data_IF_308058697769
#
_entry.id   IF_308058697769
#
_cell.length_a   1.000
_cell.length_b   1.000
_cell.length_c   1.000
_cell.angle_alpha   90.00
_cell.angle_beta   90.00
_cell.angle_gamma   90.00
#
_symmetry.space_group_name_H-M   'P 1'
#
loop_
_entity.id
_entity.type
_entity.pdbx_description
1 polymer ?
#
# COMPACT_ATOMS: atom_id res chain seq x y z
N UNK A 1 -20.93 -11.50 26.59
CA UNK A 1 -21.44 -10.60 25.21
C UNK A 1 -22.30 -11.50 24.50
N UNK A 2 -23.16 -11.56 23.85
CA UNK A 2 -23.65 -12.45 23.02
C UNK A 2 -23.07 -12.20 21.86
N UNK A 3 -22.32 -13.17 21.18
CA UNK A 3 -21.96 -13.46 20.16
C UNK A 3 -23.02 -13.33 18.50
N UNK A 4 -23.32 -12.56 17.99
CA UNK A 4 -24.07 -12.42 16.79
C UNK A 4 -23.56 -13.75 15.92
N UNK A 5 -24.46 -14.85 15.78
CA UNK A 5 -24.31 -16.30 14.79
C UNK A 5 -23.71 -15.15 13.59
N UNK A 6 -22.61 -16.62 12.80
CA UNK A 6 -22.21 -16.30 11.57
C UNK A 6 -23.41 -16.24 10.20
N UNK A 7 -24.24 -16.39 10.49
CA UNK A 7 -25.33 -17.44 9.69
C UNK A 7 -26.74 -16.11 10.03
N UNK A 8 -26.45 -14.86 10.88
CA UNK A 8 -27.59 -14.29 11.43
C UNK A 8 -28.12 -13.12 10.08
N UNK A 9 -29.31 -12.79 9.75
CA UNK A 9 -29.84 -12.31 8.79
C UNK A 9 -29.56 -10.51 8.82
N UNK A 10 -28.19 -10.11 7.75
CA UNK A 10 -28.01 -9.05 7.88
C UNK A 10 -28.84 -8.49 6.38
N UNK A 11 -28.50 -6.85 6.53
CA UNK A 11 -28.94 -5.81 5.07
C UNK A 11 -28.30 -5.07 4.72
N UNK A 12 -28.02 -4.58 4.31
CA UNK A 12 -27.29 -3.04 4.27
C UNK A 12 -28.19 -1.71 3.86
N UNK A 13 -28.86 -0.97 4.50
CA UNK A 13 -29.97 0.19 3.71
C UNK A 13 -28.82 1.21 3.83
N UNK A 14 -29.50 2.32 2.81
CA UNK A 14 -29.30 3.68 2.69
C UNK A 14 -27.80 3.72 2.95
N UNK A 15 -27.51 3.13 1.44
CA UNK A 15 -26.02 2.75 0.74
C UNK A 15 -25.92 4.03 0.10
N UNK A 16 -24.97 4.91 -0.20
CA UNK A 16 -24.33 6.03 -1.08
C UNK A 16 -24.43 5.26 -2.28
N UNK A 17 -24.77 6.73 -3.47
CA UNK A 17 -24.58 6.11 -4.70
C UNK A 17 -23.63 5.58 -5.12
N UNK A 18 -23.73 4.30 -6.03
CA UNK A 18 -22.73 3.79 -6.51
C UNK A 18 -22.42 2.77 -5.88
N UNK A 19 -23.03 2.08 -4.31
CA UNK A 19 -22.81 0.84 -3.70
C UNK A 19 -23.80 0.01 -4.03
N UNK A 20 -24.06 -1.22 -3.59
CA UNK A 20 -25.23 -2.20 -3.80
C UNK A 20 -24.74 -3.16 -2.85
N UNK A 21 -25.84 -3.61 -2.02
CA UNK A 21 -26.07 -4.87 -1.26
C UNK A 21 -26.51 -6.62 -1.77
N UNK A 22 -25.13 -7.19 -2.43
CA UNK A 22 -25.55 -8.45 -2.27
C UNK A 22 -25.89 -8.88 -1.24
N UNK A 23 -27.20 -9.70 -1.70
CA UNK A 23 -27.38 -10.40 -0.83
C UNK A 23 -27.37 -12.01 -0.81
N UNK A 24 -26.77 -12.65 -2.08
CA UNK A 24 -26.28 -13.77 -1.64
C UNK A 24 -24.86 -13.86 -0.99
N UNK A 25 -23.91 -13.21 -1.83
CA UNK A 25 -22.94 -13.02 -1.17
C UNK A 25 -22.48 -12.26 0.42
N UNK A 26 -23.45 -11.85 0.94
CA UNK A 26 -23.39 -10.76 2.22
C UNK A 26 -22.43 -9.95 2.31
N UNK A 27 -22.63 -9.25 1.34
CA UNK A 27 -21.37 -8.31 0.76
C UNK A 27 -21.91 -6.58 0.20
N UNK A 28 -21.27 -5.34 0.36
CA UNK A 28 -21.69 -4.72 -0.37
C UNK A 28 -20.37 -4.61 -1.74
N UNK A 29 -21.20 -4.11 -2.67
CA UNK A 29 -20.19 -4.31 -3.97
C UNK A 29 -20.31 -3.11 -4.76
N UNK A 30 -19.74 -2.37 -5.57
CA UNK A 30 -19.47 -1.16 -6.42
C UNK A 30 -18.48 -0.17 -5.42
N UNK A 31 -18.49 1.22 -6.17
CA UNK A 31 -17.57 1.99 -5.90
C UNK A 31 -18.02 3.66 -5.71
N UNK A 32 -18.06 4.43 -4.71
CA UNK A 32 -18.27 5.71 -4.16
C UNK A 32 -16.78 6.45 -5.19
N UNK A 33 -17.38 7.36 -5.86
CA UNK A 33 -15.98 8.07 -6.63
C UNK A 33 -15.61 9.80 -6.29
N UNK A 34 -17.21 9.83 -5.64
CA UNK A 34 -17.08 11.76 -5.22
C UNK A 34 -16.63 11.61 -3.82
N UNK A 35 -16.11 12.65 -3.51
CA UNK A 35 -15.37 12.80 -2.10
C UNK A 35 -16.80 13.26 -1.07
N UNK A 36 -16.39 12.17 0.12
CA UNK A 36 -17.32 13.04 0.99
C UNK A 36 -17.49 12.47 2.07
N UNK A 37 -18.42 12.37 3.42
CA UNK A 37 -18.73 11.59 4.27
C UNK A 37 -20.02 11.16 4.27
N UNK A 38 -20.29 10.04 3.84
CA UNK A 38 -21.67 9.33 3.64
C UNK A 38 -21.61 8.47 5.05
N UNK A 39 -23.06 8.44 5.70
CA UNK A 39 -23.48 7.37 6.42
C UNK A 39 -24.45 6.76 5.81
N UNK A 40 -24.29 5.03 6.01
CA UNK A 40 -25.25 4.19 5.90
C UNK A 40 -25.44 3.31 7.15
N UNK A 41 -26.56 2.03 6.93
CA UNK A 41 -27.03 0.99 7.79
C UNK A 41 -26.38 -0.57 7.79
N UNK A 42 -25.44 -0.94 8.38
CA UNK A 42 -25.37 -2.60 8.64
C UNK A 42 -26.97 -3.43 9.63
N UNK A 43 -27.94 -3.71 8.76
CA UNK A 43 -29.08 -4.07 10.00
C UNK A 43 -29.02 -5.40 10.30
N UNK A 44 -28.80 -5.64 12.02
CA UNK A 44 -28.85 -7.20 11.70
C UNK A 44 -30.42 -7.61 11.95
N UNK A 45 -30.85 -8.39 11.31
CA UNK A 45 -32.45 -8.73 11.17
C UNK A 45 -33.10 -9.84 12.14
N UNK A 46 -33.98 -9.70 13.33
CA UNK A 46 -34.01 -10.28 14.28
C UNK A 46 -35.12 -10.57 14.48
N UNK A 47 -35.74 -11.87 13.57
CA UNK A 47 -37.00 -12.82 13.69
C UNK A 47 -37.37 -13.73 14.73
N UNK A 48 -38.56 -13.24 15.33
CA UNK A 48 -39.23 -14.40 16.02
C UNK A 48 -40.71 -14.92 15.35
N UNK A 49 -40.83 -15.65 16.26
CA UNK A 49 -42.86 -16.52 15.41
C UNK A 49 -43.53 -15.48 15.35
N UNK A 50 -43.47 -14.10 15.66
CA UNK A 50 -44.66 -13.01 15.04
C UNK A 50 -43.93 -11.53 14.80
N UNK A 51 -42.80 -11.51 15.02
CA UNK A 51 -42.11 -10.02 14.29
C UNK A 51 -40.91 -10.13 14.23
N UNK A 52 -40.66 -9.08 13.21
CA UNK A 52 -39.36 -9.51 12.57
C UNK A 52 -38.88 -7.88 13.19
N UNK A 53 -37.72 -7.75 14.10
CA UNK A 53 -36.75 -6.31 14.28
C UNK A 53 -35.58 -6.08 13.75
N UNK A 54 -35.49 -4.87 13.34
CA UNK A 54 -34.35 -4.62 12.48
C UNK A 54 -33.19 -4.06 13.28
N UNK A 55 -32.05 -4.59 13.97
CA UNK A 55 -31.10 -3.61 14.75
C UNK A 55 -30.24 -2.84 13.38
N UNK A 56 -29.99 -1.49 13.55
CA UNK A 56 -29.07 -0.56 12.47
C UNK A 56 -27.94 -0.51 13.37
N UNK A 57 -26.96 -0.70 13.17
CA UNK A 57 -25.39 -0.83 12.72
C UNK A 57 -25.25 0.51 11.78
N UNK A 58 -24.30 1.89 12.53
CA UNK A 58 -24.54 2.85 11.54
C UNK A 58 -23.00 2.49 11.62
N UNK A 59 -22.47 2.98 9.84
CA UNK A 59 -21.44 2.94 9.33
C UNK A 59 -20.93 4.02 8.78
N UNK A 60 -20.02 5.00 9.02
CA UNK A 60 -19.46 5.92 8.40
C UNK A 60 -18.57 5.36 7.42
N UNK A 61 -18.58 6.00 6.10
CA UNK A 61 -17.45 5.79 4.93
C UNK A 61 -17.31 6.98 4.45
N UNK A 62 -16.03 7.69 4.77
CA UNK A 62 -15.36 8.68 3.86
C UNK A 62 -14.84 8.12 2.76
N UNK A 63 -15.04 9.30 1.57
CA UNK A 63 -14.11 8.90 0.40
C UNK A 63 -13.43 10.74 0.86
N UNK A 64 -12.23 10.67 0.59
CA UNK A 64 -11.30 11.72 0.75
C UNK A 64 -10.25 11.42 -1.04
N UNK A 65 -9.73 12.62 -1.43
CA UNK A 65 -9.24 12.26 -2.70
C UNK A 65 -7.65 11.94 -2.14
N UNK A 66 -7.31 12.39 -0.63
CA UNK A 66 -6.24 11.93 0.03
C UNK A 66 -5.71 10.25 0.23
N UNK A 67 -6.63 9.84 -0.13
CA UNK A 67 -6.37 8.50 0.39
C UNK A 67 -6.58 7.70 -1.29
N UNK A 68 -5.23 7.42 -1.40
CA UNK A 68 -4.85 6.66 -2.88
C UNK A 68 -4.94 5.14 -2.68
N UNK A 69 -4.94 5.06 -1.43
CA UNK A 69 -5.35 3.06 -1.65
C UNK A 69 -6.68 2.81 -0.57
N UNK A 70 -7.71 2.60 -0.84
CA UNK A 70 -8.81 2.10 -0.23
C UNK A 70 -8.70 0.94 0.26
N UNK A 71 -7.96 -0.36 0.08
CA UNK A 71 -7.26 -1.58 0.28
C UNK A 71 -5.73 -1.64 0.70
N UNK A 72 -5.73 -2.89 1.80
CA UNK A 72 -4.25 -2.92 2.18
C UNK A 72 -3.49 -3.39 1.19
N UNK A 73 -2.53 -3.13 1.27
CA UNK A 73 -1.61 -3.46 0.36
C UNK A 73 -1.17 -4.56 0.43
N UNK A 74 -1.40 -5.49 -1.00
CA UNK A 74 -1.03 -7.06 -1.07
C UNK A 74 -0.09 -7.22 -2.48
N UNK A 75 0.83 -7.97 -1.71
CA UNK A 75 2.29 -7.96 -2.78
C UNK A 75 3.09 -8.98 -2.07
N UNK A 76 4.38 -8.64 -2.60
CA UNK A 76 5.59 -9.81 -2.21
C UNK A 76 6.90 -8.20 -2.07
N UNK A 77 7.44 -8.66 -1.00
CA UNK A 77 8.32 -7.78 -0.53
C UNK A 77 9.42 -8.38 -0.64
N UNK A 78 11.15 -7.89 -0.65
CA UNK A 78 12.19 -8.65 -1.07
C UNK A 78 13.12 -9.25 0.03
N UNK A 79 13.01 -8.63 1.22
CA UNK A 79 13.53 -8.71 2.33
C UNK A 79 13.65 -10.62 2.79
N UNK A 80 12.40 -10.70 3.10
CA UNK A 80 12.61 -11.88 3.80
C UNK A 80 13.15 -12.96 3.28
N UNK A 81 13.02 -12.91 1.70
CA UNK A 81 13.21 -14.23 0.35
C UNK A 81 14.97 -13.96 0.09
N UNK A 82 15.35 -12.58 -0.19
CA UNK A 82 16.62 -12.05 -0.39
C UNK A 82 17.42 -11.35 0.25
N UNK A 83 16.72 -10.56 1.44
CA UNK A 83 17.68 -9.54 1.88
C UNK A 83 18.40 -8.75 0.66
N UNK A 84 19.64 -8.13 0.99
CA UNK A 84 20.63 -7.46 0.49
C UNK A 84 20.88 -7.84 -1.01
N UNK A 85 20.26 -9.11 -1.07
CA UNK A 85 21.26 -9.72 -2.77
C UNK A 85 19.56 -9.45 -3.55
N UNK A 86 18.43 -8.56 -3.20
CA UNK A 86 17.98 -7.73 -4.65
C UNK A 86 18.42 -7.29 -5.84
N UNK A 87 18.12 -7.60 -6.80
CA UNK A 87 18.43 -7.02 -8.29
C UNK A 87 17.98 -6.74 -9.32
N UNK A 88 17.89 -6.49 -10.61
CA UNK A 88 16.88 -6.48 -11.29
C UNK A 88 16.22 -7.81 -12.04
N UNK A 89 17.56 -8.95 -12.39
CA UNK A 89 17.18 -10.11 -12.70
C UNK A 89 15.99 -10.60 -11.21
N UNK A 90 16.13 -10.73 -9.85
CA UNK A 90 15.25 -10.90 -9.21
C UNK A 90 14.10 -10.40 -9.31
N UNK A 91 14.15 -9.16 -9.03
CA UNK A 91 12.56 -7.89 -9.81
C UNK A 91 12.07 -8.82 -10.80
N UNK A 92 12.74 -9.32 -11.83
CA UNK A 92 12.08 -9.60 -13.15
C UNK A 92 11.31 -11.19 -13.06
N UNK A 93 12.08 -12.06 -12.63
CA UNK A 93 11.74 -13.13 -12.36
C UNK A 93 10.53 -13.24 -11.56
N UNK A 94 10.45 -12.26 -10.53
CA UNK A 94 9.49 -12.41 -9.16
C UNK A 94 8.21 -12.01 -10.38
N UNK A 95 7.96 -10.55 -10.93
CA UNK A 95 6.96 -10.07 -11.36
C UNK A 95 6.42 -11.31 -12.68
N UNK A 96 7.42 -12.02 -13.05
CA UNK A 96 7.36 -13.39 -14.04
C UNK A 96 6.30 -14.29 -13.16
N UNK A 97 6.86 -14.87 -12.27
CA UNK A 97 6.46 -15.84 -10.93
C UNK A 97 4.75 -15.30 -10.69
N UNK A 98 5.05 -13.96 -10.09
CA UNK A 98 3.33 -13.66 -9.42
C UNK A 98 2.31 -13.71 -10.63
N UNK A 99 2.76 -13.34 -12.22
CA UNK A 99 1.22 -13.33 -13.04
C UNK A 99 1.44 -15.05 -13.25
N UNK A 100 2.16 -15.87 -13.44
CA UNK A 100 2.61 -16.94 -13.63
C UNK A 100 1.49 -18.09 -12.93
N UNK A 101 1.17 -17.97 -10.90
CA UNK A 101 0.81 -18.12 -9.83
C UNK A 101 -0.34 -17.80 -9.94
N UNK A 102 -0.70 -16.91 -10.98
CA UNK A 102 -2.27 -16.53 -10.56
C UNK A 102 -2.25 -15.26 -9.37
N UNK A 103 -0.87 -14.62 -9.03
CA UNK A 103 -1.12 -13.94 -7.70
C UNK A 103 -1.73 -12.78 -7.95
N UNK A 104 -1.56 -12.01 -8.99
CA UNK A 104 -2.15 -10.86 -9.68
C UNK A 104 -3.85 -10.92 -9.74
N UNK A 105 -4.18 -11.81 -10.25
CA UNK A 105 -5.50 -12.26 -10.15
C UNK A 105 -6.58 -12.53 -9.00
N UNK A 106 -5.14 -13.10 -8.31
CA UNK A 106 -5.51 -13.07 -6.51
C UNK A 106 -5.69 -11.51 -5.91
N UNK A 107 -5.48 -10.65 -6.43
CA UNK A 107 -5.08 -9.48 -6.02
C UNK A 107 -3.92 -9.12 -5.23
N UNK A 108 -2.57 -9.63 -5.49
CA UNK A 108 -1.74 -9.47 -5.25
C UNK A 108 -0.96 -8.21 -6.04
N UNK A 109 -1.20 -7.35 -6.02
CA UNK A 109 -0.50 -5.98 -7.14
C UNK A 109 0.22 -5.93 -6.89
N UNK A 110 1.53 -5.76 -5.89
CA UNK A 110 2.48 -4.52 -5.80
C UNK A 110 3.81 -6.18 -5.70
N UNK A 111 4.64 -5.16 -6.52
CA UNK A 111 6.21 -5.82 -6.36
C UNK A 111 7.37 -5.14 -5.29
N UNK A 112 7.44 -4.98 -4.33
CA UNK A 112 8.02 -4.15 -3.41
C UNK A 112 9.71 -4.28 -2.99
N UNK A 113 10.64 -3.71 -3.37
CA UNK A 113 11.87 -4.49 -3.31
C UNK A 113 12.32 -3.20 -1.20
N UNK A 114 12.78 -3.90 -0.61
CA UNK A 114 13.18 -3.72 0.36
C UNK A 114 14.72 -3.10 -0.06
N UNK A 115 15.26 -2.62 1.82
CA UNK A 115 16.37 -2.11 1.48
C UNK A 115 17.80 -3.41 0.95
N UNK A 116 18.88 -2.33 0.97
CA UNK A 116 19.94 -2.37 0.27
C UNK A 116 20.00 -2.25 -1.46
N UNK A 117 19.01 -1.54 -1.76
CA UNK A 117 18.96 -1.79 -3.39
C UNK A 117 19.81 -0.05 -4.02
N UNK A 118 20.18 0.54 -3.09
CA UNK A 118 21.13 1.56 -3.02
C UNK A 118 22.78 1.39 -3.15
N UNK A 119 23.67 2.24 -4.15
CA UNK A 119 24.46 2.69 -3.80
C UNK A 119 25.11 3.23 -3.12
N UNK A 120 26.62 2.61 -2.78
CA UNK A 120 27.24 3.48 -2.03
C UNK A 120 27.12 5.11 -1.17
N UNK A 121 26.74 5.66 -2.32
CA UNK A 121 26.29 7.19 -1.90
C UNK A 121 25.21 7.51 -2.66
N UNK A 122 24.78 9.07 -2.68
CA UNK A 122 24.35 9.45 -3.60
C UNK A 122 24.38 10.05 -4.39
N UNK A 123 23.93 10.93 -6.02
CA UNK A 123 24.85 11.07 -6.94
C UNK A 123 24.80 12.49 -6.47
N UNK A 124 25.94 13.34 -6.85
CA UNK A 124 26.53 14.54 -6.43
C UNK A 124 25.41 15.78 -6.36
N UNK A 125 24.12 16.00 -6.76
CA UNK A 125 23.23 16.70 -6.81
C UNK A 125 22.09 16.70 -5.64
N UNK A 126 22.45 14.97 -4.88
CA UNK A 126 21.99 15.01 -3.68
C UNK A 126 20.37 13.44 -4.28
N UNK A 127 20.75 13.38 -5.43
CA UNK A 127 19.42 12.42 -5.95
C UNK A 127 19.87 10.85 -5.70
N UNK A 128 18.57 10.09 -5.13
CA UNK A 128 18.80 9.24 -4.69
C UNK A 128 19.23 7.97 -5.88
N UNK A 129 20.22 7.15 -5.71
CA UNK A 129 21.34 6.23 -6.61
C UNK A 129 21.46 5.01 -6.38
N UNK A 130 20.71 4.36 -7.24
CA UNK A 130 20.73 2.51 -7.30
C UNK A 130 22.15 1.88 -7.80
N UNK A 131 22.26 0.70 -6.81
CA UNK A 131 23.76 0.18 -7.10
C UNK A 131 23.66 -0.21 -8.53
N UNK A 132 25.03 0.23 -9.56
CA UNK A 132 24.87 -0.02 -11.27
C UNK A 132 24.70 -1.98 -11.46
N UNK A 133 25.69 -2.22 -10.14
CA UNK A 133 26.06 -3.95 -10.29
C UNK A 133 24.41 -4.73 -9.61
N UNK A 134 23.56 -4.10 -9.29
CA UNK A 134 22.01 -4.95 -8.76
C UNK A 134 21.58 -4.12 -10.11
N UNK A 135 21.83 -3.09 -10.58
CA UNK A 135 20.90 -2.53 -11.77
C UNK A 135 21.58 -2.09 -13.14
N UNK A 136 21.94 -2.67 -13.53
CA UNK A 136 22.57 -2.62 -14.70
C UNK A 136 21.59 -1.43 -15.69
N UNK A 137 20.64 -1.79 -15.78
CA UNK A 137 19.90 -1.00 -17.08
C UNK A 137 18.99 0.35 -16.29
N UNK A 138 19.88 0.48 -14.78
CA UNK A 138 18.68 1.59 -13.94
C UNK A 138 17.57 1.27 -13.54
N UNK A 139 17.15 1.78 -12.29
CA UNK A 139 15.89 1.53 -11.63
C UNK A 139 14.70 1.47 -11.98
N UNK A 140 14.45 2.75 -12.91
CA UNK A 140 13.36 2.72 -14.20
C UNK A 140 13.24 1.96 -14.94
N UNK A 141 14.36 0.98 -15.41
CA UNK A 141 13.85 -0.36 -16.28
C UNK A 141 13.60 -1.38 -15.99
N UNK A 142 13.71 -1.20 -14.68
CA UNK A 142 13.02 -2.84 -13.49
C UNK A 142 11.32 -1.97 -13.12
N UNK A 143 11.10 -1.10 -13.22
CA UNK A 143 9.88 -0.70 -12.46
C UNK A 143 8.96 -0.54 -13.73
N UNK A 144 9.64 -0.33 -15.06
CA UNK A 144 9.15 -0.56 -16.48
C UNK A 144 8.71 -1.75 -16.44
N UNK A 145 9.42 -2.69 -17.04
CA UNK A 145 9.37 -4.31 -16.43
C UNK A 145 8.38 -4.43 -15.78
N UNK A 146 7.97 -4.15 -14.88
CA UNK A 146 6.85 -4.78 -13.61
C UNK A 146 5.43 -3.95 -14.17
N UNK A 147 5.73 -2.51 -14.22
CA UNK A 147 4.67 -2.19 -15.33
C UNK A 147 4.41 -2.84 -16.34
N UNK A 148 4.88 -3.47 -16.81
CA UNK A 148 4.64 -4.46 -18.34
C UNK A 148 3.75 -5.54 -17.81
N UNK A 149 3.93 -6.12 -16.58
CA UNK A 149 3.35 -7.16 -16.17
C UNK A 149 2.05 -7.13 -15.36
N UNK A 150 1.67 -5.97 -15.43
CA UNK A 150 0.51 -5.21 -15.14
C UNK A 150 -0.07 -5.13 -13.31
N UNK A 151 1.80 -5.18 -12.61
CA UNK A 151 2.10 -4.97 -11.34
C UNK A 151 1.90 -3.38 -10.99
N UNK A 152 2.26 -3.45 -9.74
CA UNK A 152 2.77 -2.00 -8.89
C UNK A 152 3.83 -1.98 -8.70
N UNK A 153 4.95 -1.21 -8.35
CA UNK A 153 6.41 -1.16 -7.86
C UNK A 153 6.51 -0.13 -6.60
N UNK A 154 6.55 -0.90 -6.00
CA UNK A 154 7.05 -0.04 -4.39
C UNK A 154 8.60 -0.25 -3.93
N UNK A 155 9.19 1.06 -3.79
CA UNK A 155 10.70 0.79 -2.95
C UNK A 155 10.90 1.18 -1.44
N UNK A 156 11.77 1.11 -0.98
CA UNK A 156 12.24 1.08 0.36
C UNK A 156 12.89 2.62 0.61
N UNK A 157 12.67 3.15 1.76
CA UNK A 157 13.60 4.11 2.00
C UNK A 157 13.56 4.49 3.76
N UNK A 158 14.25 5.31 4.79
CA UNK A 158 14.47 5.62 6.16
C UNK A 158 13.94 6.84 6.61
N UNK A 159 12.93 7.21 7.42
CA UNK A 159 13.39 8.53 7.75
C UNK A 159 14.42 9.04 8.79
N UNK A 160 15.13 8.62 8.70
CA UNK A 160 16.66 8.71 9.24
C UNK A 160 17.94 8.85 8.21
N UNK A 161 19.32 9.04 8.59
CA UNK A 161 20.06 9.56 7.64
C UNK A 161 20.19 8.32 6.93
N UNK A 162 20.25 7.31 7.97
CA UNK A 162 20.44 5.52 7.24
C UNK A 162 18.96 4.70 7.59
N UNK A 163 19.14 3.52 6.69
CA UNK A 163 18.39 3.01 6.41
C UNK A 163 18.67 1.73 7.73
N UNK A 164 17.68 0.74 7.88
CA UNK A 164 18.05 -0.60 8.53
C UNK A 164 19.71 -1.13 8.61
N UNK A 165 19.73 -1.03 7.39
CA UNK A 165 20.80 -2.18 6.70
C UNK A 165 21.65 -1.29 6.65
N UNK A 166 22.41 0.27 6.72
CA UNK A 166 23.24 1.34 6.73
C UNK A 166 23.21 1.80 5.47
N UNK A 167 22.42 1.60 4.19
CA UNK A 167 22.44 2.32 3.16
C UNK A 167 22.03 4.21 3.87
N UNK A 168 22.08 4.95 2.80
CA UNK A 168 21.33 6.21 3.33
C UNK A 168 20.17 6.18 3.06
N UNK A 169 19.46 7.07 3.90
CA UNK A 169 18.46 7.48 4.05
C UNK A 169 17.31 8.35 3.54
N UNK A 170 16.41 8.55 3.49
CA UNK A 170 15.72 10.36 3.13
C UNK A 170 15.73 11.48 3.67
N UNK A 171 16.19 11.32 5.01
CA UNK A 171 16.31 12.43 6.19
C UNK A 171 16.68 13.52 5.48
N UNK A 172 16.36 14.88 5.45
CA UNK A 172 16.53 16.03 4.91
C UNK A 172 17.28 15.73 3.56
N UNK A 173 16.09 14.43 2.66
CA UNK A 173 16.48 14.58 1.47
C UNK A 173 14.58 14.40 0.65
N UNK A 174 13.66 14.17 1.28
CA UNK A 174 12.00 13.85 1.32
C UNK A 174 11.80 14.08 0.11
N UNK A 175 11.82 15.49 -0.12
CA UNK A 175 11.63 15.85 -1.60
C UNK A 175 12.56 15.66 -2.87
N UNK A 176 13.67 15.55 -3.05
CA UNK A 176 14.64 15.35 -3.54
C UNK A 176 14.33 13.65 -4.14
N UNK A 177 13.82 12.71 -2.95
CA UNK A 177 13.86 10.94 -3.23
C UNK A 177 12.63 10.87 -3.76
N UNK A 178 11.24 11.88 -3.10
CA UNK A 178 9.84 11.67 -3.74
C UNK A 178 10.03 12.51 -5.43
N UNK A 179 10.82 13.34 -5.88
CA UNK A 179 10.88 13.19 -6.96
C UNK A 179 11.55 12.69 -8.18
N UNK A 180 12.59 11.62 -7.58
CA UNK A 180 13.22 11.11 -8.08
C UNK A 180 12.63 9.49 -8.23
N UNK A 181 11.81 9.14 -7.18
CA UNK A 181 11.04 8.07 -7.21
C UNK A 181 9.49 8.19 -8.56
N UNK A 182 9.05 9.32 -8.37
CA UNK A 182 8.04 9.50 -9.17
C UNK A 182 8.80 9.68 -11.06
N UNK A 183 10.08 10.51 -10.68
CA UNK A 183 10.40 10.24 -12.40
C UNK A 183 11.16 7.94 -12.66
N UNK A 184 11.24 7.70 -11.64
CA UNK A 184 11.38 5.90 -11.46
C UNK A 184 9.84 5.50 -12.15
N UNK A 185 8.92 6.11 -11.84
CA UNK A 185 7.31 5.33 -11.82
C UNK A 185 6.96 4.80 -10.79
N UNK A 186 7.65 5.18 -9.13
CA UNK A 186 7.22 4.22 -8.17
C UNK A 186 6.08 4.80 -7.53
N UNK A 187 5.25 3.45 -7.72
CA UNK A 187 3.78 3.61 -6.82
C UNK A 187 3.47 3.56 -5.58
N UNK A 188 4.70 2.96 -4.76
CA UNK A 188 4.88 2.70 -3.28
C UNK A 188 5.99 3.05 -2.18
N UNK A 189 5.91 3.92 -1.41
CA UNK A 189 7.32 3.84 -0.73
C UNK A 189 6.72 3.01 0.54
N UNK A 190 7.67 2.30 0.74
CA UNK A 190 7.65 1.86 2.47
C UNK A 190 8.86 2.47 3.36
N UNK A 191 8.52 3.03 4.08
CA UNK A 191 9.23 4.37 5.31
C UNK A 191 9.27 3.59 6.20
N UNK A 192 10.99 3.31 6.77
CA UNK A 192 11.09 2.84 7.59
C UNK A 192 12.10 3.55 8.80
N UNK A 193 11.80 3.40 10.28
CA UNK A 193 12.85 4.49 10.94
C UNK A 193 13.01 4.18 11.57
N UNK A 194 14.15 3.25 11.46
CA UNK A 194 16.18 2.84 11.62
C UNK A 194 17.01 4.20 12.12
N UNK A 195 17.85 3.55 13.36
CA UNK A 195 18.76 4.86 14.02
C UNK A 195 18.25 6.18 13.63
N UNK A 196 16.78 6.30 13.57
CA UNK A 196 16.15 7.78 14.21
C UNK A 196 15.84 7.75 15.84
N UNK A 197 15.56 9.50 16.36
CA UNK A 197 15.85 9.32 17.41
C UNK A 197 14.03 8.59 17.84
N UNK A 198 14.40 7.95 19.58
CA UNK A 198 12.83 7.43 20.07
C UNK A 198 11.76 8.81 20.45
N UNK A 199 11.54 9.48 19.63
CA UNK A 199 11.00 10.61 19.90
C UNK A 199 9.08 10.64 19.14
N UNK A 200 8.07 10.30 19.02
CA UNK A 200 6.83 10.20 18.65
C UNK A 200 6.36 11.49 17.71
N UNK A 201 7.18 12.56 18.19
CA UNK A 201 6.23 14.12 17.91
C UNK A 201 7.22 14.07 16.36
N UNK A 202 8.79 13.59 16.60
CA UNK A 202 9.68 13.81 15.45
C UNK A 202 9.38 12.50 14.89
N UNK A 203 8.87 11.88 15.23
CA UNK A 203 8.54 10.69 13.70
C UNK A 203 7.29 10.83 13.25
N UNK A 204 6.65 11.76 13.60
CA UNK A 204 5.62 11.91 13.14
C UNK A 204 5.58 13.55 12.16
N UNK A 205 6.26 14.27 12.41
CA UNK A 205 7.28 15.10 11.55
C UNK A 205 7.78 14.47 10.63
N UNK A 206 8.39 13.76 10.28
CA UNK A 206 9.85 13.10 9.47
C UNK A 206 8.40 12.18 8.61
N UNK A 207 7.77 11.35 9.02
CA UNK A 207 6.66 10.78 8.12
C UNK A 207 5.63 11.73 7.43
N UNK A 208 5.07 12.99 7.91
CA UNK A 208 4.33 13.67 7.51
C UNK A 208 5.37 14.65 6.27
N UNK A 209 6.47 14.71 6.61
CA UNK A 209 7.43 15.83 5.38
C UNK A 209 7.31 14.55 4.24
N UNK A 210 7.56 13.58 4.49
CA UNK A 210 7.69 13.03 3.11
C UNK A 210 6.35 12.49 2.43
N UNK A 211 5.28 11.83 3.88
CA UNK A 211 3.75 12.34 3.13
C UNK A 211 3.39 13.21 2.04
N UNK A 212 4.17 14.71 2.72
CA UNK A 212 4.01 15.99 2.11
C UNK A 212 4.60 16.08 0.51
N UNK A 213 5.94 15.20 0.59
CA UNK A 213 6.82 15.51 -0.43
C UNK A 213 6.50 14.78 -1.60
N UNK A 214 5.75 13.25 -1.49
CA UNK A 214 4.93 12.40 -2.13
C UNK A 214 3.88 13.16 -2.87
#
# INVERSE_FOLDING_TARGET
IKTIPADAPIEATDLPAGLTWNADLRRIEGSVSTPGTYRYNINLILTDRVDSARVPYPVTLTVDERYLNSRPVMGWISWNVVEGDISDRVIRSTADRMNELGLKDAGYHYLIIDDLWHAPSRNADGTPREDPNKFPNGMKSAVDYVHSKGLKFGIYSDAADKTCAGAFGSYGFEKTDANQYALWGVDLLKYDYCHAPEDRTEAALRYRTMGEAL
#
